data_IF_247594109326
#
_entry.id   IF_247594109326
#
_cell.length_a   1.000
_cell.length_b   1.000
_cell.length_c   1.000
_cell.angle_alpha   90.00
_cell.angle_beta   90.00
_cell.angle_gamma   90.00
#
_symmetry.space_group_name_H-M   'P 1'
#
loop_
_entity.id
_entity.type
_entity.pdbx_description
1 polymer ?
#
# COMPACT_ATOMS: atom_id res chain seq x y z
N UNK A 1 9.46 25.36 -8.72
CA UNK A 1 10.00 23.77 -8.89
C UNK A 1 8.88 22.80 -9.68
N UNK A 2 9.15 22.64 -10.54
CA UNK A 2 8.04 21.29 -10.93
C UNK A 2 9.24 20.43 -10.75
N UNK A 3 8.91 19.22 -9.61
CA UNK A 3 9.80 18.29 -9.34
C UNK A 3 9.81 17.36 -8.28
N UNK A 4 9.46 18.21 -6.82
CA UNK A 4 9.48 17.49 -5.78
C UNK A 4 8.22 16.53 -5.48
N UNK A 5 6.64 16.74 -5.42
CA UNK A 5 5.72 16.50 -5.60
C UNK A 5 5.99 15.39 -6.27
N UNK A 6 5.78 15.44 -7.29
CA UNK A 6 5.68 14.36 -8.74
C UNK A 6 7.19 13.21 -8.43
N UNK A 7 8.68 13.52 -7.62
CA UNK A 7 9.89 12.69 -7.60
C UNK A 7 9.27 12.00 -6.47
N UNK A 8 8.72 12.55 -5.51
CA UNK A 8 8.39 11.95 -4.28
C UNK A 8 7.33 11.02 -4.96
N UNK A 9 6.16 11.30 -5.14
CA UNK A 9 5.20 10.35 -6.12
C UNK A 9 5.67 8.80 -6.30
N UNK A 10 6.94 9.02 -7.44
CA UNK A 10 7.60 8.21 -8.27
C UNK A 10 7.86 7.18 -7.22
N UNK A 11 8.74 7.97 -6.16
CA UNK A 11 9.31 6.89 -5.33
C UNK A 11 8.69 6.39 -4.03
N UNK A 12 7.38 6.52 -4.09
CA UNK A 12 6.27 6.19 -2.92
C UNK A 12 5.65 4.73 -3.74
N UNK A 13 5.60 5.21 -5.24
CA UNK A 13 4.96 4.13 -5.91
C UNK A 13 5.79 3.00 -6.32
N UNK A 14 7.20 3.36 -6.04
CA UNK A 14 8.22 2.32 -6.34
C UNK A 14 7.99 1.32 -4.62
N UNK A 15 7.80 2.02 -3.82
CA UNK A 15 7.94 1.35 -1.98
C UNK A 15 6.39 0.96 -2.21
N UNK A 16 5.67 0.99 -2.96
CA UNK A 16 4.19 0.62 -2.43
C UNK A 16 3.90 -0.83 -2.79
N UNK A 17 4.89 -1.01 -3.99
CA UNK A 17 4.96 -2.73 -4.91
C UNK A 17 5.11 -3.88 -3.76
N UNK A 18 6.20 -3.26 -2.59
CA UNK A 18 6.44 -4.04 -1.55
C UNK A 18 5.20 -4.11 -0.12
N UNK A 19 4.10 -3.54 -0.29
CA UNK A 19 3.18 -3.14 0.55
C UNK A 19 2.01 -4.13 0.13
N UNK A 20 1.14 -4.57 0.59
CA UNK A 20 0.07 -4.96 0.25
C UNK A 20 -0.60 -4.66 -0.32
N UNK A 21 -1.29 -3.22 0.50
CA UNK A 21 -2.12 -2.81 -0.06
C UNK A 21 -1.88 -2.32 -1.55
N UNK A 22 -0.48 -2.59 -1.74
CA UNK A 22 0.05 -1.57 -3.32
C UNK A 22 0.00 -0.05 -3.07
N UNK A 23 -0.82 0.50 -1.43
CA UNK A 23 -0.89 2.24 -1.75
C UNK A 23 0.08 3.00 -0.74
N UNK A 24 0.86 3.76 -1.13
CA UNK A 24 1.41 4.29 -0.24
C UNK A 24 1.13 5.81 -0.46
N UNK A 25 0.97 6.40 0.77
CA UNK A 25 0.88 8.31 0.53
C UNK A 25 1.62 8.83 1.69
N UNK A 26 2.33 9.92 1.63
CA UNK A 26 3.09 10.97 2.64
C UNK A 26 1.91 11.30 3.63
N UNK A 27 2.50 11.69 4.68
CA UNK A 27 1.85 12.09 5.86
C UNK A 27 0.86 13.86 5.62
N UNK A 28 1.90 14.18 4.82
CA UNK A 28 1.48 15.76 4.05
C UNK A 28 0.10 15.51 2.96
N UNK A 29 0.13 14.14 2.30
CA UNK A 29 -1.21 14.06 1.41
C UNK A 29 -2.71 13.45 2.51
N UNK A 30 -2.08 12.71 3.37
CA UNK A 30 -3.23 12.09 4.47
C UNK A 30 -3.90 13.34 5.04
N UNK A 31 -2.61 14.09 5.83
CA UNK A 31 -3.09 15.16 6.42
C UNK A 31 -4.22 16.52 5.66
N UNK A 32 -3.52 16.63 4.76
CA UNK A 32 -4.55 17.58 3.61
C UNK A 32 -5.48 16.79 2.86
N UNK A 33 -6.58 16.02 3.46
CA UNK A 33 -7.17 14.89 3.00
C UNK A 33 -8.38 14.96 3.63
N UNK A 34 -9.73 15.08 3.17
CA UNK A 34 -10.84 15.25 4.43
C UNK A 34 -10.82 14.45 5.53
N UNK A 35 -11.40 14.43 6.43
CA UNK A 35 -11.44 13.11 7.98
C UNK A 35 -11.49 12.25 7.71
N UNK A 36 -13.17 12.34 6.55
CA UNK A 36 -13.81 10.86 6.25
C UNK A 36 -12.69 10.29 5.42
N UNK A 37 -12.07 10.80 4.72
CA UNK A 37 -10.78 9.82 3.58
C UNK A 37 -10.08 9.65 4.72
N UNK A 38 -9.07 10.15 5.40
CA UNK A 38 -8.10 10.20 6.49
C UNK A 38 -8.62 8.58 7.86
N UNK A 39 -9.43 8.48 7.76
CA UNK A 39 -9.97 7.40 8.59
C UNK A 39 -9.81 6.13 7.55
N UNK A 40 -9.72 5.98 6.24
CA UNK A 40 -9.51 4.51 5.90
C UNK A 40 -7.68 4.29 5.69
N UNK A 41 -7.44 5.48 6.05
CA UNK A 41 -5.84 5.21 6.21
C UNK A 41 -5.15 4.96 7.54
N UNK A 42 -4.13 4.17 7.46
CA UNK A 42 -3.32 3.33 8.50
C UNK A 42 -1.67 3.58 8.61
N UNK A 43 -1.12 4.10 9.31
CA UNK A 43 0.32 4.50 9.47
C UNK A 43 0.77 3.21 8.74
N UNK A 44 2.02 3.30 7.79
CA UNK A 44 2.85 1.80 7.04
C UNK A 44 3.93 2.12 8.16
N UNK A 45 4.41 3.07 8.39
CA UNK A 45 5.61 3.20 8.73
C UNK A 45 6.84 4.76 8.60
N UNK A 46 8.13 4.61 9.00
CA UNK A 46 8.45 5.60 8.43
C UNK A 46 9.92 5.54 7.57
N UNK A 47 9.84 5.97 6.21
CA UNK A 47 10.62 5.77 4.97
C UNK A 47 11.69 6.80 4.90
N UNK A 48 13.02 6.62 4.54
CA UNK A 48 13.76 6.82 4.03
C UNK A 48 13.85 7.37 1.98
N UNK A 49 13.16 8.49 2.18
CA UNK A 49 13.19 8.73 0.37
C UNK A 49 14.84 9.60 0.28
N UNK A 50 15.27 8.62 -1.05
CA UNK A 50 17.18 9.66 -1.17
C UNK A 50 16.87 11.13 -1.31
N UNK A 51 17.77 11.93 -0.74
CA UNK A 51 17.62 12.84 -1.45
C UNK A 51 16.82 13.92 -0.04
N UNK A 52 16.02 13.17 0.56
CA UNK A 52 15.47 13.86 1.78
C UNK A 52 15.99 13.93 3.20
N UNK A 53 16.57 14.65 3.85
CA UNK A 53 17.50 14.75 4.71
C UNK A 53 16.56 14.45 6.12
N UNK A 54 15.35 14.05 6.26
CA UNK A 54 14.22 13.64 7.43
C UNK A 54 13.62 12.38 6.38
N UNK A 55 13.39 11.60 7.87
CA UNK A 55 12.38 9.85 7.38
C UNK A 55 10.89 11.18 6.92
N UNK A 56 10.49 9.87 5.62
CA UNK A 56 9.14 10.59 5.63
C UNK A 56 8.05 9.52 6.34
N UNK A 57 6.97 10.00 6.93
CA UNK A 57 6.32 9.21 7.45
C UNK A 57 4.97 8.92 6.41
N UNK A 58 4.98 7.55 6.38
CA UNK A 58 4.17 6.77 5.19
C UNK A 58 2.89 6.47 5.56
N UNK A 59 1.75 6.14 4.97
CA UNK A 59 0.23 5.76 5.33
C UNK A 59 -0.22 5.09 3.94
N UNK A 60 -0.82 3.67 4.58
CA UNK A 60 -0.88 2.81 3.44
C UNK A 60 -2.49 2.61 3.69
N UNK A 61 -3.10 2.56 3.00
CA UNK A 61 -4.83 1.81 2.90
C UNK A 61 -5.09 0.82 3.89
N UNK A 62 -5.53 1.07 5.00
CA UNK A 62 -6.22 -0.16 5.57
C UNK A 62 -6.69 -1.38 4.85
N UNK A 63 -6.18 -2.04 4.64
CA UNK A 63 -6.64 -2.91 3.82
C UNK A 63 -8.39 -3.55 4.39
N UNK A 64 -8.79 -3.05 3.41
CA UNK A 64 -10.46 -4.26 3.57
C UNK A 64 -10.36 -5.80 3.49
N UNK A 65 -10.28 -6.49 4.31
CA UNK A 65 -9.60 -8.19 4.45
C UNK A 65 -10.04 -8.59 2.93
N UNK A 66 -9.18 -8.65 2.15
CA UNK A 66 -9.31 -9.60 0.81
C UNK A 66 -10.25 -10.63 0.89
N UNK A 67 -11.78 -10.32 0.43
CA UNK A 67 -12.50 -11.69 0.64
C UNK A 67 -11.46 -13.27 -0.40
N UNK A 68 -10.89 -12.90 -1.00
CA UNK A 68 -9.95 -13.93 -2.08
C UNK A 68 -8.84 -14.24 -0.70
N UNK A 69 -7.81 -13.47 -0.14
CA UNK A 69 -7.24 -14.01 1.10
C UNK A 69 -7.76 -15.01 1.91
N UNK A 70 -9.09 -15.17 2.09
CA UNK A 70 -10.06 -15.67 3.13
C UNK A 70 -9.93 -16.86 2.43
N UNK A 71 -9.99 -17.49 0.99
CA UNK A 71 -10.79 -18.45 0.62
C UNK A 71 -9.89 -19.69 1.10
N UNK A 72 -10.38 -21.03 2.09
CA UNK A 72 -9.09 -21.95 1.93
C UNK A 72 -9.03 -22.60 0.44
N UNK A 73 -8.01 -22.71 0.58
CA UNK A 73 -7.46 -22.92 -0.95
C UNK A 73 -7.52 -25.12 -0.93
N UNK A 74 -9.12 -24.98 -1.58
CA UNK A 74 -9.48 -26.47 -1.77
C UNK A 74 -8.26 -27.23 -2.71
N UNK A 75 -7.50 -28.75 -2.48
CA UNK A 75 -6.75 -29.44 -3.28
C UNK A 75 -8.09 -30.36 -3.77
N UNK A 76 -8.52 -29.81 -5.39
CA UNK A 76 -9.41 -30.35 -6.00
C UNK A 76 -8.47 -31.50 -6.47
N UNK A 77 -8.58 -33.37 -5.72
CA UNK A 77 -7.82 -34.08 -6.21
C UNK A 77 -9.11 -34.83 -6.83
N UNK A 78 -8.95 -34.65 -7.89
CA UNK A 78 -10.19 -35.03 -9.15
C UNK A 78 -9.64 -36.77 -8.81
N UNK A 79 -10.40 -37.87 -8.87
CA UNK A 79 -9.94 -39.24 -9.27
C UNK A 79 -9.78 -39.17 -10.42
N UNK A 80 -8.57 -40.11 -10.92
CA UNK A 80 -8.35 -40.41 -12.21
C UNK A 80 -8.92 -41.72 -11.99
N UNK A 81 -9.99 -41.79 -12.76
CA UNK A 81 -10.28 -42.98 -13.36
C UNK A 81 -10.83 -42.63 -14.78
N UNK A 82 -9.80 -44.32 -15.50
CA UNK A 82 -9.87 -44.23 -16.77
C UNK A 82 -9.67 -45.71 -16.90
N UNK A 83 -10.26 -46.90 -17.03
CA UNK A 83 -10.11 -47.96 -17.31
C UNK A 83 -10.01 -48.22 -18.97
#
# INVERSE_FOLDING_TARGET
MIGDAVNEAARLTELAKAVPSRVLASDAVVSAALPSEAAYWEKHGELELRGRQAVTPTWTLRADPDPASAAPSNPRSGPRRTR
#
